data_IF_502074008248
#
_entry.id   IF_502074008248
#
_cell.length_a   1.000
_cell.length_b   1.000
_cell.length_c   1.000
_cell.angle_alpha   90.00
_cell.angle_beta   90.00
_cell.angle_gamma   90.00
#
_symmetry.space_group_name_H-M   'P 1'
#
loop_
_entity.id
_entity.type
_entity.pdbx_description
1 polymer ?
#
# COMPACT_ATOMS: atom_id res chain seq x y z
N UNK A 1 30.02 -15.05 10.80
CA UNK A 1 29.23 -14.05 10.95
C UNK A 1 29.26 -14.47 12.60
N UNK A 2 30.17 -13.10 13.21
CA UNK A 2 30.03 -13.16 14.28
C UNK A 2 28.85 -12.59 14.71
N UNK A 3 27.82 -12.93 15.72
CA UNK A 3 26.59 -12.44 16.03
C UNK A 3 27.09 -10.79 16.26
N UNK A 4 26.65 -10.21 16.09
CA UNK A 4 27.56 -8.34 16.81
C UNK A 4 27.30 -8.20 18.68
N UNK A 5 28.04 -8.09 18.95
CA UNK A 5 27.77 -8.25 21.24
C UNK A 5 26.56 -7.24 21.03
N UNK A 6 25.32 -8.01 20.88
CA UNK A 6 23.91 -7.43 21.60
C UNK A 6 23.74 -7.01 22.84
N UNK A 7 24.16 -5.47 23.23
CA UNK A 7 24.05 -4.65 24.71
C UNK A 7 22.94 -5.65 24.92
N UNK A 8 22.65 -5.45 26.40
CA UNK A 8 21.88 -5.93 27.73
C UNK A 8 20.28 -5.67 27.39
N UNK A 9 20.38 -4.99 25.76
CA UNK A 9 18.89 -4.48 26.09
C UNK A 9 19.02 -4.25 24.15
N UNK A 10 19.24 -5.66 23.56
CA UNK A 10 19.21 -4.92 21.74
C UNK A 10 17.76 -4.17 21.62
N UNK A 11 17.53 -3.63 20.75
CA UNK A 11 16.14 -2.97 19.87
C UNK A 11 16.25 -3.98 19.10
N UNK A 12 15.06 -5.14 19.49
CA UNK A 12 14.51 -6.38 18.62
C UNK A 12 14.48 -5.69 17.33
N UNK A 13 14.77 -6.12 16.62
CA UNK A 13 14.64 -5.95 14.80
C UNK A 13 13.21 -6.97 14.45
N UNK A 14 12.17 -5.93 14.89
CA UNK A 14 11.15 -6.15 14.76
C UNK A 14 11.10 -5.66 12.64
N UNK A 15 10.41 -6.77 11.71
CA UNK A 15 9.91 -6.21 10.53
C UNK A 15 9.69 -4.72 10.43
N UNK A 16 10.60 -3.80 9.94
CA UNK A 16 9.77 -2.35 9.70
C UNK A 16 9.16 -2.68 8.34
N UNK A 17 8.55 -1.75 7.72
CA UNK A 17 8.00 -1.73 6.52
C UNK A 17 8.82 -1.66 5.41
N UNK A 18 8.28 -2.77 4.55
CA UNK A 18 8.90 -3.49 3.51
C UNK A 18 10.33 -3.75 3.96
N UNK A 19 10.38 -4.92 4.51
CA UNK A 19 12.11 -5.28 5.19
C UNK A 19 13.02 -5.47 4.02
N UNK A 20 13.80 -4.88 4.29
CA UNK A 20 14.84 -4.60 3.41
C UNK A 20 14.87 -4.62 1.87
N UNK A 21 13.69 -4.24 1.49
CA UNK A 21 13.72 -3.40 0.00
C UNK A 21 14.24 -1.84 0.22
N UNK A 22 14.11 -1.19 0.92
CA UNK A 22 14.20 0.35 1.03
C UNK A 22 16.02 0.39 0.63
N UNK A 23 16.57 -0.29 1.57
CA UNK A 23 18.20 -0.57 1.86
C UNK A 23 18.28 -1.09 -0.14
N UNK A 24 17.97 -1.72 -0.48
CA UNK A 24 18.15 -2.46 -2.42
C UNK A 24 17.78 -1.54 -3.44
N UNK A 25 16.65 -1.10 -2.69
CA UNK A 25 16.49 0.07 -3.44
C UNK A 25 17.07 1.52 -4.00
N UNK A 26 17.78 1.62 -2.63
CA UNK A 26 19.22 2.83 -2.78
C UNK A 26 19.53 2.13 -3.37
N UNK A 27 20.56 1.31 -3.11
CA UNK A 27 21.59 0.67 -3.90
C UNK A 27 21.44 0.64 -5.98
N UNK A 28 20.34 0.49 -6.20
CA UNK A 28 19.97 -0.62 -7.40
C UNK A 28 19.54 0.94 -8.23
N UNK A 29 18.79 1.89 -7.14
CA UNK A 29 18.27 3.27 -8.36
C UNK A 29 19.26 4.10 -8.30
N UNK A 30 20.24 4.31 -7.47
CA UNK A 30 21.26 5.35 -7.49
C UNK A 30 22.04 4.86 -8.19
N UNK A 31 22.22 3.20 -9.07
CA UNK A 31 23.00 3.07 -9.77
C UNK A 31 22.58 3.13 -11.37
N UNK A 32 21.31 3.11 -11.69
CA UNK A 32 20.20 3.17 -12.59
C UNK A 32 20.54 4.41 -13.09
N UNK A 33 20.59 5.62 -12.06
CA UNK A 33 20.50 7.12 -11.97
C UNK A 33 21.65 7.04 -12.98
N UNK A 34 23.14 6.86 -12.74
CA UNK A 34 24.44 7.06 -12.87
C UNK A 34 24.68 6.27 -14.23
N UNK A 35 23.82 5.28 -14.56
CA UNK A 35 23.68 4.78 -15.53
C UNK A 35 23.13 6.02 -16.54
N UNK A 36 21.94 5.82 -16.50
CA UNK A 36 21.31 6.92 -17.04
C UNK A 36 22.31 8.29 -17.99
N UNK A 37 22.91 8.51 -16.78
CA UNK A 37 23.58 9.57 -17.01
C UNK A 37 24.99 9.26 -17.92
N UNK A 38 25.39 8.51 -17.70
CA UNK A 38 26.75 7.57 -19.04
C UNK A 38 26.28 7.16 -20.10
N UNK A 39 24.98 6.76 -19.94
CA UNK A 39 24.60 6.73 -21.52
C UNK A 39 23.81 8.13 -22.02
N UNK A 40 23.78 9.21 -21.43
CA UNK A 40 22.78 10.20 -21.57
C UNK A 40 21.74 9.85 -22.50
N UNK A 41 20.87 9.31 -21.55
CA UNK A 41 19.53 9.20 -21.50
C UNK A 41 18.62 9.52 -20.18
N UNK A 42 17.46 9.79 -20.84
CA UNK A 42 16.79 10.35 -19.32
C UNK A 42 16.20 9.32 -18.55
N UNK A 43 16.63 9.02 -17.18
CA UNK A 43 16.26 8.26 -16.34
C UNK A 43 15.10 7.52 -16.29
N UNK A 44 13.99 7.97 -16.08
CA UNK A 44 12.42 7.83 -16.59
C UNK A 44 13.03 6.50 -18.14
N UNK A 45 13.05 7.72 -19.34
CA UNK A 45 13.16 6.79 -20.43
C UNK A 45 13.96 5.09 -19.96
N UNK A 46 15.51 5.21 -19.51
CA UNK A 46 15.99 4.22 -19.03
C UNK A 46 15.44 2.81 -18.60
N UNK A 47 14.27 3.60 -17.70
CA UNK A 47 13.13 2.67 -16.70
C UNK A 47 12.87 2.05 -17.60
N UNK A 48 11.67 2.93 -18.51
CA UNK A 48 10.75 2.45 -19.51
C UNK A 48 11.45 1.62 -20.45
N UNK A 49 12.82 1.08 -20.96
CA UNK A 49 13.30 0.37 -21.75
C UNK A 49 13.69 -1.05 -21.05
N UNK A 50 13.76 -0.80 -19.98
CA UNK A 50 13.95 -1.90 -18.63
C UNK A 50 12.74 -2.07 -18.15
N UNK A 51 11.81 -1.86 -18.21
CA UNK A 51 10.75 -2.03 -17.25
C UNK A 51 10.18 -3.27 -17.30
N UNK A 52 10.08 -4.13 -16.22
CA UNK A 52 8.97 -5.22 -16.26
C UNK A 52 7.65 -4.77 -16.83
N UNK A 53 7.03 -5.95 -17.62
CA UNK A 53 5.90 -6.07 -17.88
C UNK A 53 5.36 -7.28 -17.48
N UNK A 54 3.91 -7.77 -17.76
CA UNK A 54 2.97 -9.33 -17.80
C UNK A 54 3.94 -9.71 -18.88
N UNK A 55 3.80 -11.46 -18.32
CA UNK A 55 5.10 -12.34 -18.70
C UNK A 55 6.45 -12.45 -18.42
N UNK A 56 6.64 -11.11 -17.61
CA UNK A 56 8.10 -11.23 -17.46
C UNK A 56 9.00 -12.06 -16.30
N UNK A 57 9.79 -12.75 -16.43
CA UNK A 57 9.91 -13.90 -15.44
C UNK A 57 10.83 -13.09 -14.28
N UNK A 58 10.42 -13.67 -13.02
CA UNK A 58 10.76 -12.95 -11.67
C UNK A 58 12.41 -13.75 -10.86
N UNK A 59 12.96 -13.32 -10.53
CA UNK A 59 14.22 -14.20 -10.29
C UNK A 59 13.86 -15.21 -9.62
N UNK A 60 13.29 -14.92 -8.35
CA UNK A 60 12.31 -16.29 -7.87
C UNK A 60 11.61 -17.34 -8.75
N UNK A 61 11.63 -17.11 -9.89
CA UNK A 61 11.60 -17.98 -10.73
C UNK A 61 9.51 -17.95 -11.77
N UNK A 62 8.82 -17.59 -11.42
CA UNK A 62 7.67 -17.46 -11.77
C UNK A 62 7.26 -16.40 -12.32
N UNK A 63 6.23 -16.31 -13.64
CA UNK A 63 6.35 -14.78 -14.11
C UNK A 63 5.18 -13.53 -13.57
N UNK A 64 5.51 -12.09 -14.22
CA UNK A 64 4.31 -11.47 -13.20
C UNK A 64 3.46 -11.49 -14.30
N UNK A 65 1.75 -11.43 -13.14
CA UNK A 65 0.78 -11.31 -14.32
C UNK A 65 0.60 -9.89 -14.32
N UNK A 66 -0.90 -9.19 -14.80
CA UNK A 66 -0.99 -7.52 -15.06
C UNK A 66 0.01 -6.96 -14.06
N UNK A 67 0.58 -6.20 -14.36
CA UNK A 67 1.55 -4.72 -13.08
C UNK A 67 1.44 -3.97 -13.94
N UNK A 68 1.44 -2.55 -13.40
CA UNK A 68 1.21 -1.13 -14.32
C UNK A 68 2.91 -0.38 -13.91
N UNK A 69 4.02 -1.17 -13.52
CA UNK A 69 5.41 -0.40 -13.84
C UNK A 69 5.74 0.51 -14.80
N UNK A 70 5.14 0.26 -15.80
CA UNK A 70 5.27 0.69 -17.14
C UNK A 70 3.97 2.16 -16.99
N UNK A 71 3.28 1.64 -16.71
CA UNK A 71 1.96 2.78 -16.31
C UNK A 71 2.41 4.00 -15.02
N UNK A 72 3.07 2.93 -14.66
CA UNK A 72 3.61 3.96 -13.12
C UNK A 72 4.88 5.29 -13.48
N UNK A 73 5.26 4.38 -14.04
CA UNK A 73 7.25 5.48 -14.83
C UNK A 73 6.40 6.66 -15.78
N UNK A 74 5.60 5.83 -16.99
CA UNK A 74 4.45 7.02 -18.07
C UNK A 74 4.09 8.30 -17.24
N UNK A 75 3.17 7.74 -15.89
CA UNK A 75 2.02 8.75 -15.14
C UNK A 75 3.24 9.67 -14.43
N UNK A 76 4.64 9.21 -13.73
CA UNK A 76 5.59 9.56 -13.51
C UNK A 76 5.99 11.20 -14.51
N UNK A 77 6.25 10.01 -15.64
CA UNK A 77 6.86 11.36 -16.91
C UNK A 77 6.45 12.27 -17.26
N UNK A 78 4.95 11.80 -17.30
CA UNK A 78 3.26 12.75 -17.79
C UNK A 78 3.43 13.73 -16.90
N UNK A 79 3.62 13.54 -15.78
CA UNK A 79 3.63 14.39 -14.62
C UNK A 79 3.88 15.83 -14.27
N UNK A 80 2.79 16.63 -14.20
CA UNK A 80 3.57 18.32 -14.12
C UNK A 80 4.77 18.49 -13.03
N UNK A 81 5.03 17.62 -11.94
CA UNK A 81 6.05 17.79 -11.60
C UNK A 81 7.48 17.45 -12.24
N UNK A 82 7.59 16.24 -13.43
CA UNK A 82 8.47 16.21 -13.52
C UNK A 82 9.08 17.01 -14.55
N UNK A 83 8.21 17.84 -15.45
CA UNK A 83 8.49 18.60 -16.56
C UNK A 83 8.86 20.43 -16.16
N UNK A 84 8.11 20.52 -14.51
CA UNK A 84 8.38 21.50 -13.84
C UNK A 84 9.50 22.45 -14.01
N UNK A 85 10.17 23.73 -14.70
CA UNK A 85 11.31 24.30 -14.48
C UNK A 85 11.80 24.23 -12.83
N UNK A 86 13.00 23.80 -12.49
CA UNK A 86 13.67 23.53 -11.32
C UNK A 86 14.93 24.83 -11.17
N UNK A 87 14.22 26.07 -10.96
CA UNK A 87 15.32 27.19 -11.26
C UNK A 87 15.84 27.36 -9.19
N UNK A 88 17.25 27.89 -9.60
CA UNK A 88 17.73 28.04 -8.07
C UNK A 88 18.98 27.56 -8.19
N UNK A 89 20.09 28.35 -7.24
CA UNK A 89 20.95 27.67 -6.96
C UNK A 89 20.99 26.31 -6.20
N UNK A 90 21.70 25.22 -6.22
CA UNK A 90 21.59 23.90 -5.39
C UNK A 90 20.52 23.31 -5.36
N UNK A 91 20.07 23.21 -6.49
CA UNK A 91 18.23 22.82 -6.52
C UNK A 91 18.84 21.44 -7.66
N UNK A 92 18.11 19.87 -7.59
CA UNK A 92 17.81 18.92 -8.48
C UNK A 92 16.56 18.03 -8.12
N UNK A 93 16.44 17.44 -8.96
CA UNK A 93 14.85 16.66 -9.09
C UNK A 93 16.00 15.07 -9.32
N UNK A 94 15.25 14.57 -8.51
CA UNK A 94 15.91 13.21 -8.57
C UNK A 94 14.54 12.01 -9.07
N UNK A 95 14.81 10.89 -9.40
CA UNK A 95 13.42 9.96 -9.57
C UNK A 95 13.91 8.36 -8.91
N UNK A 96 13.10 7.84 -8.63
CA UNK A 96 13.32 6.62 -8.06
C UNK A 96 12.15 5.70 -8.10
N UNK A 97 12.34 4.39 -8.05
CA UNK A 97 11.23 3.32 -8.58
C UNK A 97 11.29 1.91 -7.67
N UNK A 98 10.20 1.65 -7.40
CA UNK A 98 10.16 0.88 -5.88
C UNK A 98 8.79 -0.47 -6.51
N UNK A 99 9.74 -1.18 -5.64
CA UNK A 99 8.85 -2.57 -5.78
C UNK A 99 8.84 -3.15 -4.36
N UNK A 100 7.32 -3.56 -4.11
CA UNK A 100 7.44 -4.40 -3.25
C UNK A 100 6.01 -6.06 -4.20
N UNK A 101 6.38 -7.04 -3.57
CA UNK A 101 6.38 -8.29 -3.79
C UNK A 101 4.73 -8.81 -3.40
N UNK A 102 4.34 -7.83 -2.19
CA UNK A 102 3.41 -8.27 -1.97
C UNK A 102 2.92 -9.69 -1.12
N UNK A 103 2.54 -10.37 0.22
CA UNK A 103 2.43 -11.32 1.04
C UNK A 103 0.62 -11.25 1.06
N UNK A 104 0.12 -12.58 1.22
CA UNK A 104 -0.86 -12.73 1.75
C UNK A 104 -0.86 -13.75 2.85
N UNK A 105 -2.01 -14.69 3.31
CA UNK A 105 -1.89 -15.73 3.85
C UNK A 105 -3.87 -16.05 4.50
N UNK A 106 -3.78 -17.04 5.04
CA UNK A 106 -5.37 -17.18 5.25
C UNK A 106 -5.94 -15.85 6.13
N UNK A 107 -7.07 -15.73 6.00
CA UNK A 107 -8.03 -14.60 6.86
C UNK A 107 -9.33 -15.33 7.10
N UNK A 108 -10.31 -15.10 7.48
CA UNK A 108 -11.90 -15.91 8.19
C UNK A 108 -12.56 -14.30 8.05
N UNK A 109 -13.73 -14.36 7.81
CA UNK A 109 -14.79 -13.44 8.36
C UNK A 109 -16.01 -14.19 8.61
N UNK A 110 -16.78 -13.42 9.70
CA UNK A 110 -17.83 -13.88 9.58
C UNK A 110 -18.89 -13.13 9.73
N UNK A 111 -20.33 -12.70 9.37
CA UNK A 111 -21.01 -11.58 9.42
C UNK A 111 -23.07 -12.25 9.33
N UNK A 112 -23.66 -11.54 10.21
CA UNK A 112 -24.80 -11.63 10.71
C UNK A 112 -25.50 -10.75 9.78
N UNK A 113 -26.93 -11.08 9.33
CA UNK A 113 -28.17 -9.80 9.09
C UNK A 113 -28.91 -10.05 10.11
N UNK A 114 -29.42 -8.25 10.35
CA UNK A 114 -30.41 -8.08 11.88
C UNK A 114 -31.69 -7.93 10.37
N UNK A 115 -32.41 -8.15 11.96
CA UNK A 115 -33.68 -7.73 11.21
C UNK A 115 -34.31 -6.48 10.92
N UNK A 116 -33.52 -5.15 11.76
CA UNK A 116 -33.73 -4.12 10.61
C UNK A 116 -32.27 -3.80 9.24
N UNK A 117 -32.19 -4.80 8.81
CA UNK A 117 -31.22 -4.75 7.02
C UNK A 117 -29.87 -4.66 7.32
N UNK A 118 -29.62 -4.45 8.66
CA UNK A 118 -27.88 -4.04 8.88
C UNK A 118 -27.19 -4.95 9.12
N UNK A 119 -26.08 -5.20 8.98
CA UNK A 119 -25.04 -6.03 8.83
C UNK A 119 -23.59 -6.20 10.01
N UNK A 120 -23.83 -6.89 11.23
CA UNK A 120 -22.46 -6.90 12.20
C UNK A 120 -21.51 -7.86 11.15
N UNK A 121 -20.44 -7.76 10.85
CA UNK A 121 -19.20 -7.77 10.27
C UNK A 121 -17.97 -8.11 11.20
N UNK A 122 -17.72 -9.73 11.12
CA UNK A 122 -16.29 -9.98 12.06
C UNK A 122 -15.22 -9.94 11.38
N UNK A 123 -14.47 -9.54 11.83
CA UNK A 123 -12.78 -9.92 10.79
C UNK A 123 -11.94 -10.38 11.53
N UNK A 124 -11.06 -10.77 11.00
CA UNK A 124 -9.52 -11.35 12.12
C UNK A 124 -8.05 -10.34 11.77
N UNK A 125 -8.34 -9.59 10.68
CA UNK A 125 -7.17 -9.19 10.68
C UNK A 125 -7.24 -7.49 11.90
N UNK A 126 -6.33 -8.01 12.99
CA UNK A 126 -5.80 -6.16 13.01
C UNK A 126 -5.52 -5.18 12.44
N UNK A 127 -6.28 -4.25 12.68
CA UNK A 127 -6.26 -2.79 11.64
C UNK A 127 -5.62 -2.00 12.04
N UNK A 128 -4.53 -1.49 11.32
CA UNK A 128 -3.63 -0.52 11.60
C UNK A 128 -3.48 0.34 10.57
N UNK A 129 -4.49 0.23 9.79
CA UNK A 129 -4.11 1.25 8.05
C UNK A 129 -5.12 1.47 8.02
N UNK A 130 -6.59 1.18 8.01
CA UNK A 130 -7.68 1.31 7.61
C UNK A 130 -8.59 0.98 7.26
N UNK A 131 -8.17 -1.03 7.05
CA UNK A 131 -8.50 -1.52 5.88
C UNK A 131 -9.94 -2.02 6.76
N UNK A 132 -10.61 -1.54 7.94
CA UNK A 132 -11.60 -2.18 8.17
C UNK A 132 -13.15 -1.83 7.69
N UNK A 133 -12.91 -0.60 7.20
CA UNK A 133 -14.25 -0.18 6.49
C UNK A 133 -13.92 -0.57 4.61
N UNK A 134 -12.52 -0.78 4.18
CA UNK A 134 -12.46 -1.28 3.08
C UNK A 134 -13.25 -2.75 3.04
N UNK A 135 -13.03 -3.39 4.26
CA UNK A 135 -13.82 -5.12 4.05
C UNK A 135 -15.45 -4.97 3.74
N UNK A 136 -15.84 -3.96 4.95
CA UNK A 136 -17.06 -3.77 4.84
C UNK A 136 -17.79 -2.81 3.38
N UNK A 137 -17.05 -2.25 2.61
CA UNK A 137 -17.21 -2.38 1.48
C UNK A 137 -17.14 -3.54 0.21
N UNK A 138 -16.20 -4.66 0.70
CA UNK A 138 -16.91 -5.64 -0.09
C UNK A 138 -17.87 -6.66 0.27
N UNK A 139 -18.30 -6.55 1.47
CA UNK A 139 -19.80 -7.22 1.59
C UNK A 139 -20.74 -6.43 1.03
N UNK A 140 -20.63 -4.98 1.19
CA UNK A 140 -22.09 -3.74 0.81
C UNK A 140 -22.40 -4.22 -0.70
N UNK A 141 -20.63 -4.64 -1.58
CA UNK A 141 -20.79 -4.40 -3.04
C UNK A 141 -21.52 -5.60 -3.78
N UNK A 142 -21.01 -6.90 -2.63
CA UNK A 142 -21.94 -8.27 -3.29
C UNK A 142 -23.00 -7.81 -2.99
N UNK A 143 -23.69 -7.80 -1.80
CA UNK A 143 -25.03 -7.35 -1.83
C UNK A 143 -26.03 -6.27 -2.18
N UNK A 144 -25.02 -5.34 -2.72
CA UNK A 144 -25.77 -4.17 -3.68
C UNK A 144 -26.53 -3.06 -1.79
N UNK A 145 -26.22 -3.18 -0.98
CA UNK A 145 -26.35 -2.24 0.09
C UNK A 145 -25.25 -1.43 0.59
N UNK A 146 -25.77 -0.34 0.92
CA UNK A 146 -25.20 0.72 1.35
C UNK A 146 -24.44 0.45 2.62
N UNK A 147 -22.86 0.84 2.42
CA UNK A 147 -21.88 0.51 3.55
C UNK A 147 -21.91 0.84 4.65
N UNK A 148 -22.72 1.90 4.78
CA UNK A 148 -23.19 2.46 6.25
C UNK A 148 -24.21 1.41 7.32
N UNK A 149 -24.72 0.60 6.19
CA UNK A 149 -25.27 -0.23 6.71
C UNK A 149 -24.70 -2.05 7.17
N UNK A 150 -23.61 -1.65 7.14
CA UNK A 150 -22.26 -2.67 7.58
C UNK A 150 -21.60 -2.24 8.32
N UNK A 151 -21.33 -3.28 9.75
CA UNK A 151 -20.82 -2.86 10.94
C UNK A 151 -19.32 -3.77 10.97
N UNK A 152 -18.44 -3.36 10.77
CA UNK A 152 -17.26 -4.16 10.69
C UNK A 152 -16.57 -4.14 12.29
N UNK A 153 -16.46 -5.17 12.44
CA UNK A 153 -15.90 -5.40 13.85
C UNK A 153 -14.42 -6.50 13.94
N UNK A 154 -13.46 -6.44 14.44
CA UNK A 154 -12.16 -7.13 14.52
C UNK A 154 -12.44 -8.11 16.19
N UNK A 155 -12.68 -8.97 16.13
CA UNK A 155 -12.91 -10.30 16.77
C UNK A 155 -11.73 -10.79 17.59
N UNK A 156 -11.87 -11.33 18.37
CA UNK A 156 -10.64 -11.82 19.34
C UNK A 156 -10.72 -13.50 18.92
N UNK A 157 -9.27 -14.23 19.39
CA UNK A 157 -9.02 -15.09 18.89
C UNK A 157 -9.89 -16.23 19.55
N UNK A 158 -11.07 -16.31 20.19
CA UNK A 158 -12.17 -17.12 20.65
C UNK A 158 -13.10 -16.70 19.69
N UNK A 159 -13.11 -15.55 19.04
CA UNK A 159 -14.83 -15.53 18.39
C UNK A 159 -14.95 -15.32 17.22
N UNK A 160 -13.82 -15.70 16.32
CA UNK A 160 -13.75 -15.68 14.81
C UNK A 160 -12.33 -17.09 14.47
N UNK A 161 -12.10 -17.27 13.04
CA UNK A 161 -11.74 -18.14 13.16
C UNK A 161 -10.34 -17.62 12.48
N UNK A 162 -8.72 -18.73 12.30
CA UNK A 162 -8.00 -18.07 12.33
C UNK A 162 -7.63 -17.38 10.94
N UNK A 163 -6.94 -16.36 11.44
CA UNK A 163 -6.38 -15.03 10.20
C UNK A 163 -5.00 -15.06 10.50
N UNK A 164 -4.25 -14.50 9.83
CA UNK A 164 -3.15 -14.48 9.49
C UNK A 164 -2.34 -12.85 9.98
N UNK A 165 -1.27 -12.29 10.29
CA UNK A 165 -0.77 -11.39 10.69
C UNK A 165 -1.01 -9.82 9.65
N UNK A 166 -1.62 -9.09 10.23
CA UNK A 166 -1.68 -7.33 9.37
C UNK A 166 -0.04 -7.82 8.73
N UNK A 167 0.32 -7.85 7.74
CA UNK A 167 1.45 -7.28 7.01
C UNK A 167 1.60 -7.96 5.68
N UNK A 168 3.11 -7.49 5.22
CA UNK A 168 3.34 -7.64 3.47
C UNK A 168 2.62 -7.39 2.94
N UNK A 169 1.45 -6.09 3.56
CA UNK A 169 0.32 -5.71 1.95
C UNK A 169 -0.64 -6.57 1.83
N UNK A 170 -0.88 -7.09 2.52
CA UNK A 170 -1.92 -8.55 2.14
C UNK A 170 -3.22 -8.56 3.24
N UNK A 171 -3.56 -7.10 4.11
CA UNK A 171 -4.59 -7.67 4.93
C UNK A 171 -5.78 -7.64 4.27
N UNK A 172 -5.96 -6.60 3.50
CA UNK A 172 -7.28 -6.19 2.45
C UNK A 172 -7.24 -7.35 1.64
N UNK A 173 -6.53 -7.50 1.30
CA UNK A 173 -6.34 -8.67 0.00
C UNK A 173 -7.11 -9.91 0.35
N UNK A 174 -6.79 -10.85 1.53
CA UNK A 174 -7.36 -11.49 2.31
C UNK A 174 -8.67 -11.51 3.19
N UNK A 175 -9.02 -10.93 3.71
CA UNK A 175 -9.78 -9.91 4.45
C UNK A 175 -11.02 -9.61 3.36
N UNK A 176 -10.59 -8.96 2.45
CA UNK A 176 -11.82 -8.53 1.20
C UNK A 176 -12.42 -9.78 0.94
N UNK A 177 -11.32 -10.82 0.49
CA UNK A 177 -11.72 -12.07 -0.55
C UNK A 177 -12.57 -12.45 0.56
N UNK A 178 -12.56 -12.62 1.87
CA UNK A 178 -13.37 -13.50 2.85
C UNK A 178 -14.26 -12.80 2.90
N UNK A 179 -14.45 -11.29 2.94
CA UNK A 179 -15.71 -10.62 3.30
C UNK A 179 -16.18 -10.98 1.66
N UNK A 180 -16.33 -11.08 0.47
CA UNK A 180 -16.57 -11.11 -0.36
C UNK A 180 -17.59 -12.54 -0.72
N UNK A 181 -16.51 -13.67 -0.20
CA UNK A 181 -17.28 -14.82 -0.06
C UNK A 181 -18.13 -15.09 1.00
N UNK A 182 -17.96 -14.49 1.85
CA UNK A 182 -19.01 -14.51 3.00
C UNK A 182 -20.57 -13.67 2.79
N UNK A 183 -20.38 -12.43 1.90
CA UNK A 183 -21.16 -12.06 0.92
C UNK A 183 -22.65 -13.21 0.33
N UNK A 184 -21.50 -13.44 -0.62
CA UNK A 184 -21.93 -14.66 -1.74
C UNK A 184 -22.67 -16.06 -0.83
N UNK A 185 -22.35 -16.02 0.38
CA UNK A 185 -22.84 -16.99 1.62
C UNK A 185 -24.72 -16.76 1.78
N UNK A 186 -24.11 -15.29 2.19
CA UNK A 186 -25.36 -14.43 2.70
C UNK A 186 -26.18 -14.62 1.63
N UNK A 187 -26.05 -13.50 0.35
CA UNK A 187 -26.89 -13.50 -1.11
C UNK A 187 -27.39 -15.14 -1.31
N UNK A 188 -26.69 -16.19 -1.59
CA UNK A 188 -27.19 -17.24 -1.38
C UNK A 188 -28.49 -17.61 -0.34
N UNK A 189 -28.07 -17.65 0.55
CA UNK A 189 -29.30 -17.69 1.50
C UNK A 189 -30.44 -16.64 1.36
N UNK A 190 -30.62 -15.41 1.03
CA UNK A 190 -31.69 -14.94 0.73
C UNK A 190 -32.68 -14.92 -0.73
N UNK A 191 -31.74 -15.26 -1.36
CA UNK A 191 -32.69 -15.72 -2.88
C UNK A 191 -33.04 -17.53 -2.54
N UNK A 192 -32.80 -18.61 -1.34
CA UNK A 192 -33.02 -19.28 -0.90
C UNK A 192 -34.21 -19.01 0.06
N UNK A 193 -33.98 -17.89 1.12
CA UNK A 193 -35.53 -17.61 1.29
C UNK A 193 -36.42 -16.73 0.61
N UNK A 194 -36.28 -16.20 -0.46
CA UNK A 194 -37.18 -15.28 -1.23
C UNK A 194 -37.40 -16.75 -2.08
N UNK A 195 -37.06 -17.31 -3.09
CA UNK A 195 -37.64 -18.28 -3.87
C UNK A 195 -38.85 -19.22 -3.14
N UNK A 196 -38.40 -19.27 -1.58
CA UNK A 196 -39.26 -20.12 -0.77
C UNK A 196 -40.48 -19.98 -0.18
N UNK A 197 -40.51 -17.63 -0.47
CA UNK A 197 -41.15 -17.61 -0.36
C UNK A 197 -42.51 -17.28 -1.40
N UNK A 198 -41.88 -17.44 -3.01
CA UNK A 198 -42.65 -17.29 -3.69
C UNK A 198 -42.95 -18.42 -3.99
N UNK A 199 -42.53 -19.44 -3.78
CA UNK A 199 -43.13 -20.58 -4.08
C UNK A 199 -42.56 -21.57 -5.55
N UNK A 200 -41.38 -20.96 -5.66
CA UNK A 200 -40.31 -20.32 -7.03
C UNK A 200 -39.48 -21.51 -6.70
N UNK A 201 -38.74 -21.66 -8.55
CA UNK A 201 -37.18 -22.19 -8.31
C UNK A 201 -36.37 -21.06 -7.60
N UNK A 202 -35.12 -21.17 -6.68
CA UNK A 202 -34.10 -20.28 -7.16
C UNK A 202 -32.92 -20.10 -8.27
N UNK A 203 -33.13 -20.87 -9.49
CA UNK A 203 -32.80 -20.36 -10.71
C UNK A 203 -33.61 -19.32 -10.99
N UNK A 204 -34.52 -19.14 -10.87
CA UNK A 204 -35.48 -18.22 -11.20
C UNK A 204 -35.38 -16.75 -10.54
N UNK A 205 -34.63 -16.70 -9.37
CA UNK A 205 -34.13 -15.59 -8.35
C UNK A 205 -33.18 -15.10 -8.48
N UNK A 206 -33.11 -13.56 -8.66
CA UNK A 206 -31.55 -12.97 -8.70
C UNK A 206 -31.27 -12.07 -7.59
N UNK A 207 -30.38 -11.44 -7.03
CA UNK A 207 -30.62 -10.06 -6.25
C UNK A 207 -29.46 -9.45 -6.98
N UNK A 208 -30.19 -7.75 -7.12
CA UNK A 208 -29.50 -7.02 -7.77
C UNK A 208 -29.69 -5.66 -6.91
N UNK A 209 -28.50 -5.21 -7.02
CA UNK A 209 -28.67 -3.61 -6.40
C UNK A 209 -29.56 -3.46 -5.04
N UNK A 210 -29.28 -4.38 -4.03
CA UNK A 210 -29.86 -4.65 -2.93
C UNK A 210 -31.30 -5.34 -3.36
N UNK A 211 -31.88 -5.07 -4.04
CA UNK A 211 -33.26 -6.29 -4.35
C UNK A 211 -33.59 -7.59 -4.92
N UNK A 212 -33.51 -8.48 -3.60
CA UNK A 212 -34.06 -10.10 -4.15
C UNK A 212 -35.41 -9.96 -5.33
N UNK A 213 -35.19 -10.44 -6.41
CA UNK A 213 -36.39 -10.07 -7.40
C UNK A 213 -36.44 -11.36 -8.44
N UNK A 214 -37.54 -11.59 -8.87
CA UNK A 214 -37.74 -12.85 -10.22
C UNK A 214 -37.36 -12.80 -11.11
N UNK A 215 -36.86 -13.14 -11.92
CA UNK A 215 -35.92 -12.92 -13.56
C UNK A 215 -36.91 -12.25 -14.29
N UNK A 216 -38.25 -13.01 -14.24
CA UNK A 216 -39.27 -12.39 -14.88
C UNK A 216 -40.56 -11.93 -14.28
N UNK A 217 -40.61 -12.31 -13.07
CA UNK A 217 -41.86 -11.36 -12.78
C UNK A 217 -41.54 -10.32 -12.31
N UNK A 218 -41.95 -9.21 -12.27
CA UNK A 218 -41.90 -7.82 -11.64
C UNK A 218 -42.44 -7.17 -10.38
N UNK A 219 -43.47 -8.18 -10.20
CA UNK A 219 -44.42 -7.84 -9.12
C UNK A 219 -43.27 -8.66 -7.67
N UNK A 220 -42.97 -9.73 -8.10
CA UNK A 220 -42.24 -10.97 -7.15
C UNK A 220 -40.55 -10.31 -6.87
N UNK A 221 -40.49 -8.98 -5.92
CA UNK A 221 -39.61 -7.93 -5.54
C UNK A 221 -39.42 -8.15 -4.08
N UNK A 222 -38.33 -7.85 -3.18
CA UNK A 222 -38.08 -7.49 -1.46
C UNK A 222 -36.48 -6.58 -1.64
N UNK A 223 -37.02 -5.47 -1.26
CA UNK A 223 -36.01 -4.67 -1.35
C UNK A 223 -35.01 -5.58 -0.27
N UNK A 224 -33.82 -5.66 0.32
CA UNK A 224 -32.67 -6.02 1.24
C UNK A 224 -33.68 -6.27 2.85
N UNK A 225 -34.02 -4.99 3.18
CA UNK A 225 -34.63 -4.67 4.36
C UNK A 225 -35.57 -5.36 4.95
N UNK A 226 -36.38 -5.48 3.76
CA UNK A 226 -37.66 -6.17 4.00
C UNK A 226 -37.62 -7.25 4.28
N UNK A 227 -36.99 -8.34 3.52
CA UNK A 227 -36.77 -9.49 3.52
C UNK A 227 -36.07 -9.96 4.64
N UNK A 228 -34.82 -8.88 4.99
CA UNK A 228 -34.26 -9.09 6.91
C UNK A 228 -35.51 -9.05 7.46
N UNK A 229 -36.49 -8.17 7.60
CA UNK A 229 -37.40 -8.07 9.03
C UNK A 229 -38.16 -8.98 8.77
N UNK A 230 -38.66 -10.59 7.83
CA UNK A 230 -39.10 -11.23 7.95
C UNK A 230 -38.18 -12.47 8.26
N UNK A 231 -37.22 -12.51 8.04
CA UNK A 231 -35.69 -13.16 9.10
C UNK A 231 -36.58 -14.33 9.86
N UNK A 232 -36.80 -14.05 10.84
CA UNK A 232 -37.40 -15.03 12.04
C UNK A 232 -38.95 -15.70 11.77
N UNK A 233 -39.86 -14.94 11.20
CA UNK A 233 -40.81 -16.03 10.44
C UNK A 233 -41.10 -16.80 9.07
N UNK A 234 -39.44 -16.74 8.30
CA UNK A 234 -39.35 -17.37 7.38
C UNK A 234 -38.26 -18.56 7.34
N UNK A 235 -37.62 -19.08 8.55
CA UNK A 235 -36.61 -19.84 8.54
C UNK A 235 -35.72 -19.17 9.38
N UNK A 236 -35.47 -18.50 10.61
CA UNK A 236 -34.47 -17.89 11.28
C UNK A 236 -33.35 -17.42 10.44
N UNK A 237 -32.09 -17.07 11.49
CA UNK A 237 -31.53 -16.38 10.97
C UNK A 237 -30.72 -16.14 10.07
N UNK A 238 -30.31 -15.55 9.04
CA UNK A 238 -28.83 -15.63 8.26
C UNK A 238 -27.72 -15.27 8.85
N UNK A 239 -26.61 -16.28 8.51
CA UNK A 239 -25.35 -15.88 8.66
C UNK A 239 -24.63 -16.49 7.49
N UNK A 240 -23.91 -15.43 6.95
CA UNK A 240 -22.41 -15.94 5.67
C UNK A 240 -21.26 -15.98 7.02
N UNK A 241 -20.34 -16.92 6.42
CA UNK A 241 -18.88 -17.09 6.58
C UNK A 241 -18.01 -17.36 6.12
N UNK A 242 -16.97 -16.96 5.91
CA UNK A 242 -16.15 -17.84 4.96
C UNK A 242 -14.30 -17.76 5.72
N UNK A 243 -13.59 -18.81 5.34
CA UNK A 243 -12.30 -18.15 5.38
C UNK A 243 -11.67 -19.03 4.36
N UNK A 244 -10.76 -18.66 3.68
CA UNK A 244 -10.39 -17.94 2.42
C UNK A 244 -8.36 -18.28 2.45
N UNK A 245 -7.71 -19.03 1.86
CA UNK A 245 -6.28 -18.56 1.89
C UNK A 245 -5.53 -18.36 0.45
N UNK A 246 -6.19 -17.01 -0.20
CA UNK A 246 -6.02 -16.41 -1.66
C UNK A 246 -4.85 -16.43 -2.06
N UNK A 247 -4.63 -16.89 -2.92
CA UNK A 247 -3.62 -16.86 -4.17
C UNK A 247 -3.65 -15.76 -4.99
N UNK A 248 -2.50 -15.48 -5.73
CA UNK A 248 -2.61 -14.23 -6.95
C UNK A 248 -2.41 -13.20 -6.35
N UNK A 249 -1.67 -13.05 -5.68
CA UNK A 249 -1.45 -11.70 -4.71
C UNK A 249 -0.12 -11.18 -6.16
N UNK A 250 -0.71 -9.86 -6.64
CA UNK A 250 -0.20 -9.04 -7.63
C UNK A 250 1.36 -8.12 -6.63
N UNK A 251 2.33 -8.07 -7.61
CA UNK A 251 3.36 -6.96 -6.60
C UNK A 251 2.85 -5.56 -7.24
N UNK A 252 3.27 -4.65 -6.30
CA UNK A 252 2.71 -3.27 -6.59
C UNK A 252 4.04 -2.74 -6.92
N UNK A 253 4.25 -1.46 -8.13
CA UNK A 253 5.18 -0.68 -8.03
C UNK A 253 5.41 0.79 -8.05
N UNK A 254 5.90 1.25 -7.62
CA UNK A 254 5.57 3.02 -7.78
C UNK A 254 6.93 3.99 -8.13
N UNK A 255 7.15 4.79 -8.47
CA UNK A 255 7.87 6.06 -9.01
C UNK A 255 7.60 7.04 -8.40
N UNK A 256 8.80 7.53 -7.92
CA UNK A 256 8.80 8.77 -6.76
C UNK A 256 9.97 9.83 -7.33
N UNK A 257 9.04 10.65 -7.60
CA UNK A 257 10.31 12.17 -8.15
C UNK A 257 9.86 13.30 -7.02
N UNK A 258 11.11 13.62 -6.55
CA UNK A 258 11.78 14.66 -5.52
C UNK A 258 12.51 15.69 -6.05
N UNK A 259 12.19 17.18 -5.87
CA UNK A 259 12.80 18.14 -6.31
C UNK A 259 13.34 18.62 -4.52
N UNK A 260 14.66 18.55 -4.49
CA UNK A 260 15.71 19.16 -3.28
C UNK A 260 16.31 20.59 -3.27
N UNK A 261 16.10 21.13 -2.37
CA UNK A 261 17.60 22.55 -2.41
C UNK A 261 18.53 21.82 -1.02
N UNK A 262 19.53 21.84 -1.66
CA UNK A 262 20.94 21.65 -0.29
C UNK A 262 21.33 23.24 -0.02
N UNK A 263 21.98 23.44 1.11
CA UNK A 263 22.73 24.60 1.33
C UNK A 263 23.79 24.60 1.44
N UNK A 264 24.61 24.65 0.94
CA UNK A 264 25.98 24.45 0.96
C UNK A 264 26.89 24.68 2.48
N UNK A 265 26.41 25.29 2.84
CA UNK A 265 27.03 25.82 4.33
C UNK A 265 26.99 24.83 5.28
N UNK A 266 25.51 24.53 5.52
CA UNK A 266 25.42 23.78 6.53
C UNK A 266 24.79 22.55 6.17
N UNK A 267 24.93 22.25 4.82
CA UNK A 267 24.33 20.44 4.48
C UNK A 267 23.06 20.18 4.37
N UNK A 268 21.90 21.05 5.26
CA UNK A 268 21.26 21.12 5.09
C UNK A 268 19.98 20.86 3.43
N UNK A 269 19.70 19.70 3.56
CA UNK A 269 18.59 19.23 2.40
C UNK A 269 17.19 19.57 2.69
N UNK A 270 16.65 20.75 2.03
CA UNK A 270 15.05 20.42 1.94
C UNK A 270 14.37 20.20 1.04
N UNK A 271 13.56 19.46 1.00
CA UNK A 271 12.33 18.80 0.20
C UNK A 271 11.38 20.42 -0.43
N UNK A 272 11.60 20.71 -1.39
CA UNK A 272 10.70 21.80 -2.14
C UNK A 272 9.71 20.95 -2.49
N UNK A 273 9.48 20.13 -3.70
CA UNK A 273 8.70 19.28 -3.94
C UNK A 273 8.58 17.74 -4.11
N UNK A 274 6.83 16.42 -3.94
CA UNK A 274 7.24 15.66 -3.79
C UNK A 274 6.13 14.95 -4.13
N UNK A 275 6.66 13.79 -5.68
CA UNK A 275 5.00 12.86 -5.79
C UNK A 275 5.66 11.93 -5.84
N UNK A 276 4.86 10.67 -5.38
CA UNK A 276 4.58 9.46 -5.09
C UNK A 276 3.63 9.12 -6.01
N UNK A 277 3.62 8.33 -7.11
CA UNK A 277 2.89 7.54 -8.12
C UNK A 277 2.88 6.05 -7.76
N UNK A 278 1.77 5.43 -7.83
CA UNK A 278 2.09 3.89 -7.68
C UNK A 278 0.79 3.32 -7.86
N UNK A 279 1.14 1.94 -8.74
CA UNK A 279 0.03 1.51 -8.93
C UNK A 279 -0.54 0.50 -8.30
N UNK A 280 -1.75 0.76 -7.29
CA UNK A 280 -2.70 0.31 -6.57
C UNK A 280 -4.21 -0.56 -6.41
N UNK A 281 -3.99 -1.34 -8.31
CA UNK A 281 -4.84 -2.14 -8.40
C UNK A 281 -6.20 -1.13 -8.66
N UNK A 282 -7.16 -2.00 -8.08
CA UNK A 282 -8.48 -1.20 -8.15
C UNK A 282 -8.27 -0.31 -6.42
N UNK A 283 -8.42 1.06 -6.21
CA UNK A 283 -8.33 1.88 -5.35
C UNK A 283 -9.79 1.68 -4.86
N UNK A 284 -9.92 0.69 -3.53
CA UNK A 284 -11.07 0.43 -3.15
C UNK A 284 -11.04 1.66 -2.48
N UNK A 285 -10.74 2.32 -0.85
CA UNK A 285 -11.09 4.07 -0.82
C UNK A 285 -9.51 4.60 -1.20
N UNK A 286 -10.05 5.75 -2.01
CA UNK A 286 -9.10 6.15 -2.78
C UNK A 286 -8.28 7.17 -1.56
N UNK A 287 -8.94 7.83 -1.18
CA UNK A 287 -8.48 8.52 0.24
C UNK A 287 -7.47 8.31 1.27
N UNK A 288 -8.00 6.79 1.74
CA UNK A 288 -7.01 5.55 2.51
C UNK A 288 -5.91 5.11 2.12
N UNK A 289 -5.74 5.01 0.50
CA UNK A 289 -5.15 4.68 -0.57
C UNK A 289 -3.76 5.70 -0.23
N UNK A 290 -4.40 7.01 -0.56
CA UNK A 290 -3.39 8.27 -1.06
C UNK A 290 -2.97 8.78 0.50
N UNK A 291 -3.30 8.58 1.58
CA UNK A 291 -2.87 8.54 2.92
C UNK A 291 -1.65 7.68 3.10
N UNK A 292 -1.82 6.21 2.85
CA UNK A 292 -1.03 4.66 3.09
C UNK A 292 0.52 5.07 1.99
N UNK A 293 0.43 5.76 0.56
CA UNK A 293 1.35 6.69 0.00
C UNK A 293 2.18 7.62 0.25
N UNK A 294 1.28 8.96 0.64
CA UNK A 294 1.84 9.87 1.75
C UNK A 294 2.54 9.43 2.95
N UNK A 295 1.80 8.49 3.74
CA UNK A 295 2.55 8.16 5.08
C UNK A 295 4.21 7.29 5.10
N UNK A 296 3.24 6.62 3.56
CA UNK A 296 5.10 5.73 3.13
C UNK A 296 6.26 5.97 2.79
N UNK A 297 5.83 7.21 2.14
CA UNK A 297 6.90 8.45 1.48
C UNK A 297 7.63 9.00 2.38
N UNK A 298 6.71 9.67 3.30
CA UNK A 298 7.00 10.60 4.67
C UNK A 298 8.39 9.85 5.40
N UNK A 299 7.98 8.15 5.85
CA UNK A 299 8.34 7.41 6.92
C UNK A 299 10.29 7.03 5.36
N UNK A 300 9.72 7.14 4.31
CA UNK A 300 11.64 6.77 3.48
C UNK A 300 11.98 8.38 3.16
N UNK A 301 11.16 9.02 3.32
CA UNK A 301 12.17 10.57 3.55
C UNK A 301 12.89 10.98 4.64
N UNK A 302 12.13 10.10 6.09
CA UNK A 302 12.88 10.65 7.04
C UNK A 302 14.12 9.65 7.45
N UNK A 303 14.02 8.45 7.05
CA UNK A 303 15.34 7.66 6.63
C UNK A 303 16.14 7.63 5.89
N UNK A 304 15.92 8.76 4.61
CA UNK A 304 16.92 9.74 3.78
C UNK A 304 17.61 10.45 4.55
N UNK A 305 16.85 11.32 5.12
CA UNK A 305 17.54 12.60 5.64
C UNK A 305 17.83 12.63 7.38
N UNK A 306 17.35 12.04 8.55
CA UNK A 306 17.20 12.26 9.44
C UNK A 306 17.24 10.67 10.48
N UNK A 307 16.93 9.69 10.40
CA UNK A 307 16.62 8.78 10.83
C UNK A 307 17.68 7.77 10.87
N UNK A 308 18.57 7.40 12.41
CA UNK A 308 19.31 6.70 12.47
C UNK A 308 19.35 6.23 13.49
N UNK A 309 19.73 4.96 14.29
CA UNK A 309 20.71 4.40 15.54
C UNK A 309 21.45 4.91 15.47
N UNK A 310 21.86 5.36 16.61
CA UNK A 310 23.11 6.15 16.85
C UNK A 310 23.45 4.75 18.41
N UNK A 311 24.89 4.24 18.18
CA UNK A 311 25.64 3.58 19.19
C UNK A 311 27.21 4.25 20.11
N UNK A 312 27.04 4.08 20.67
CA UNK A 312 28.09 4.20 21.58
C UNK A 312 28.95 2.87 21.27
N UNK A 313 30.56 3.36 21.36
CA UNK A 313 31.37 2.18 21.78
C UNK A 313 31.16 0.88 22.61
N UNK A 314 30.36 1.40 23.94
CA UNK A 314 30.08 0.35 24.58
C UNK A 314 28.87 -0.55 24.13
N UNK A 315 27.91 -0.08 22.90
CA UNK A 315 27.05 -0.64 22.20
C UNK A 315 25.68 -0.30 22.84
N UNK A 316 26.19 0.64 23.58
CA UNK A 316 24.23 1.61 24.22
C UNK A 316 23.80 2.67 22.97
N UNK A 317 22.50 2.53 22.84
CA UNK A 317 21.85 3.63 22.10
C UNK A 317 22.16 4.94 22.65
N UNK A 318 22.31 5.90 21.57
CA UNK A 318 23.03 7.28 22.20
C UNK A 318 21.35 8.06 22.35
N UNK A 319 20.62 7.84 20.91
CA UNK A 319 19.44 8.19 20.64
C UNK A 319 18.00 7.65 21.18
N UNK A 320 17.68 7.33 22.02
CA UNK A 320 16.59 6.25 22.34
C UNK A 320 15.27 7.06 22.29
N UNK A 321 15.42 8.60 22.40
CA UNK A 321 14.24 9.83 22.60
C UNK A 321 14.10 9.97 21.31
N UNK A 322 12.44 10.52 21.25
CA UNK A 322 12.01 11.48 20.12
C UNK A 322 12.64 12.79 19.92
N UNK A 323 13.56 13.22 20.80
CA UNK A 323 14.02 14.55 20.87
C UNK A 323 15.50 14.22 19.56
N UNK A 324 15.86 12.89 20.24
CA UNK A 324 17.43 12.76 19.11
C UNK A 324 17.16 11.71 18.15
N UNK A 325 16.01 10.77 17.85
CA UNK A 325 16.07 9.98 16.82
C UNK A 325 14.90 10.90 16.04
N UNK A 326 15.13 11.44 14.95
CA UNK A 326 14.46 12.98 14.57
C UNK A 326 13.34 12.24 13.14
N UNK A 327 12.19 11.90 13.42
CA UNK A 327 11.26 11.95 12.83
C UNK A 327 10.50 12.92 12.41
N UNK A 328 10.18 12.95 10.82
CA UNK A 328 10.08 14.61 10.34
C UNK A 328 8.46 14.63 10.73
N UNK A 329 8.65 16.04 10.45
CA UNK A 329 7.32 16.92 11.44
C UNK A 329 6.56 17.66 9.58
N UNK A 330 5.55 18.18 10.69
CA UNK A 330 5.08 18.65 9.36
C UNK A 330 5.12 19.92 8.72
N UNK A 331 6.49 20.54 9.67
CA UNK A 331 7.34 21.79 9.32
C UNK A 331 8.62 21.25 8.18
N UNK A 332 8.86 19.65 8.07
CA UNK A 332 9.94 19.73 7.40
C UNK A 332 9.87 19.25 5.84
N UNK A 333 8.07 18.63 5.79
CA UNK A 333 7.67 18.57 4.51
C UNK A 333 6.53 19.29 3.52
N UNK A 334 6.84 19.80 2.23
CA UNK A 334 6.00 19.41 1.56
C UNK A 334 4.29 18.61 1.40
N UNK A 335 3.07 18.92 0.89
CA UNK A 335 2.23 18.00 1.21
C UNK A 335 3.15 17.22 -0.51
N UNK A 336 2.92 15.91 0.30
CA UNK A 336 3.47 14.81 -0.86
C UNK A 336 2.05 14.37 -1.77
N UNK A 337 1.98 14.68 -2.92
CA UNK A 337 1.68 14.93 -4.31
C UNK A 337 1.53 13.07 -4.50
N UNK A 338 -0.04 12.55 -4.08
CA UNK A 338 0.09 10.76 -4.19
C UNK A 338 -0.80 10.74 -5.64
N UNK A 339 0.09 9.90 -6.66
CA UNK A 339 -0.85 9.91 -7.61
C UNK A 339 -1.28 8.42 -7.63
N UNK A 340 -3.11 8.00 -7.91
CA UNK A 340 -2.82 6.58 -8.22
C UNK A 340 -3.12 5.75 -9.28
N UNK A 341 -2.32 5.02 -9.94
CA UNK A 341 -2.55 4.42 -11.28
C UNK A 341 -3.33 3.32 -10.44
N UNK A 342 -4.52 2.78 -11.45
CA UNK A 342 -5.27 1.58 -11.22
C UNK A 342 -4.59 0.56 -12.47
N UNK A 343 -4.04 0.05 -11.81
CA UNK A 343 -4.04 -1.51 -12.86
C UNK A 343 -4.75 -2.85 -12.43
N UNK A 344 -5.83 -3.24 -12.67
CA UNK A 344 -6.75 -3.87 -11.63
C UNK A 344 -5.79 -5.76 -11.78
N UNK A 345 -5.78 -6.18 -10.54
CA UNK A 345 -5.09 -7.12 -10.16
C UNK A 345 -5.80 -8.45 -10.60
N UNK A 346 -5.69 -9.41 -11.76
CA UNK A 346 -6.82 -10.69 -12.14
C UNK A 346 -6.50 -11.49 -11.21
N UNK A 347 -5.78 -11.44 -9.99
CA UNK A 347 -6.05 -12.16 -8.54
C UNK A 347 -7.23 -12.02 -7.79
N UNK A 348 -7.65 -11.22 -7.85
CA UNK A 348 -8.71 -10.59 -7.26
C UNK A 348 -10.02 -9.91 -7.62
N UNK A 349 -11.16 -10.45 -6.96
CA UNK A 349 -12.56 -9.99 -7.56
C UNK A 349 -12.79 -8.60 -8.18
N UNK A 350 -11.76 -7.78 -7.20
CA UNK A 350 -12.48 -6.38 -7.34
C UNK A 350 -11.11 -5.69 -8.26
N UNK A 351 -10.06 -6.44 -8.65
CA UNK A 351 -9.08 -6.08 -9.19
C UNK A 351 -7.81 -5.28 -8.06
N UNK A 352 -8.02 -5.62 -6.13
CA UNK A 352 -7.35 -5.40 -5.78
C UNK A 352 -5.76 -5.46 -5.55
N UNK A 353 -4.98 -4.40 -5.25
CA UNK A 353 -3.13 -4.74 -4.52
C UNK A 353 -2.96 -3.82 -3.61
N UNK A 354 -2.31 -4.64 -2.39
CA UNK A 354 -1.83 -4.03 -1.49
C UNK A 354 -0.65 -2.72 -1.65
N UNK A 355 -1.26 -1.23 -0.85
CA UNK A 355 -0.46 -0.76 -1.31
C UNK A 355 0.32 -0.05 -0.11
N UNK A 356 0.10 -0.54 1.30
CA UNK A 356 0.90 -0.52 2.28
C UNK A 356 2.17 0.24 1.95
N UNK A 357 3.63 -0.96 1.75
CA UNK A 357 4.62 -0.67 1.40
C UNK A 357 5.24 -0.35 0.77
N UNK A 358 5.06 -0.66 -0.72
CA UNK A 358 5.33 -0.17 -1.67
C UNK A 358 5.94 1.66 -1.96
N UNK A 359 5.27 2.69 -1.24
CA UNK A 359 5.88 3.62 -1.31
C UNK A 359 7.24 4.41 -0.07
N UNK A 360 7.27 3.11 0.43
CA UNK A 360 8.73 3.46 1.80
C UNK A 360 10.33 3.40 0.81
N UNK A 361 9.61 2.21 -0.24
CA UNK A 361 10.93 1.73 -1.27
C UNK A 361 11.80 3.10 -2.22
N UNK A 362 11.22 3.63 -2.81
CA UNK A 362 11.92 5.20 -3.52
C UNK A 362 12.45 5.92 -2.79
N UNK A 363 11.90 6.35 -1.80
CA UNK A 363 12.44 8.02 -0.80
C UNK A 363 14.25 8.17 -1.31
N UNK A 364 14.73 7.48 -0.27
CA UNK A 364 15.63 7.38 -0.31
C UNK A 364 17.13 7.10 -1.59
N UNK A 365 16.24 6.71 -2.94
CA UNK A 365 17.41 6.53 -3.69
C UNK A 365 16.89 7.88 -4.57
N UNK A 366 15.15 8.44 -4.37
CA UNK A 366 14.69 9.83 -4.93
C UNK A 366 15.83 10.92 -5.03
N UNK A 367 16.04 10.96 -3.45
CA UNK A 367 16.48 12.09 -2.75
C UNK A 367 18.35 12.04 -3.19
N UNK A 368 18.63 10.57 -3.06
CA UNK A 368 20.19 10.97 -3.21
C UNK A 368 20.07 11.53 -4.81
N UNK A 369 19.64 10.92 -5.58
CA UNK A 369 19.92 11.01 -6.67
C UNK A 369 19.30 12.95 -7.53
N UNK A 370 18.54 13.69 -6.43
CA UNK A 370 18.23 14.59 -6.60
C UNK A 370 19.10 15.75 -5.59
N UNK A 371 20.25 15.16 -4.98
CA UNK A 371 21.30 15.62 -4.00
C UNK A 371 21.93 15.98 -5.52
N UNK A 372 22.60 14.50 -5.71
CA UNK A 372 23.26 14.81 -7.04
C UNK A 372 22.88 15.63 -8.37
N UNK A 373 21.84 15.69 -8.66
CA UNK A 373 21.91 16.65 -9.60
C UNK A 373 21.76 18.10 -9.58
N UNK A 374 21.83 18.20 -7.88
CA UNK A 374 22.14 19.45 -6.99
C UNK A 374 23.26 19.98 -7.32
N UNK A 375 24.41 19.06 -6.24
CA UNK A 375 25.53 19.29 -6.42
C UNK A 375 26.53 18.97 -6.94
N UNK A 376 26.27 17.58 -8.27
CA UNK A 376 27.48 17.04 -8.77
C UNK A 376 27.74 15.53 -7.53
N UNK A 377 27.27 15.51 -6.27
CA UNK A 377 28.08 14.56 -5.62
C UNK A 377 27.19 13.51 -5.26
N UNK A 378 28.10 12.02 -5.23
CA UNK A 378 27.02 11.21 -5.50
C UNK A 378 26.56 10.17 -4.04
N UNK A 379 25.53 10.30 -2.94
CA UNK A 379 25.44 10.23 -1.67
C UNK A 379 25.52 8.56 -1.09
N UNK A 380 26.22 8.04 -0.85
CA UNK A 380 26.33 6.33 -0.79
C UNK A 380 26.10 6.19 0.99
N UNK A 381 26.23 6.75 1.89
CA UNK A 381 25.30 6.45 2.98
C UNK A 381 24.24 7.64 3.19
N UNK A 382 23.43 6.96 4.12
CA UNK A 382 22.51 7.28 4.52
C UNK A 382 22.47 7.00 6.80
N UNK A 383 22.00 8.31 6.63
CA UNK A 383 20.63 9.30 6.43
C UNK A 383 21.49 10.58 5.96
N UNK A 384 21.47 11.33 4.67
CA UNK A 384 21.89 12.55 4.59
C UNK A 384 21.87 13.64 5.28
N UNK A 385 22.04 13.27 6.27
CA UNK A 385 21.99 14.28 7.39
C UNK A 385 23.15 15.67 7.25
N UNK A 386 22.79 16.86 8.09
CA UNK A 386 23.57 17.54 7.40
C UNK A 386 25.11 17.41 7.55
N UNK A 387 25.33 16.70 8.91
CA UNK A 387 26.80 16.03 8.83
C UNK A 387 27.49 15.37 7.82
N UNK A 388 26.78 14.54 7.24
CA UNK A 388 26.86 13.59 6.58
C UNK A 388 26.95 14.77 5.15
N UNK A 389 26.64 15.20 4.45
CA UNK A 389 26.73 16.27 3.64
C UNK A 389 27.14 17.08 3.89
N UNK A 390 27.77 18.02 4.05
CA UNK A 390 28.91 18.52 4.62
C UNK A 390 30.26 17.79 4.52
N UNK A 391 30.74 16.58 5.27
CA UNK A 391 31.35 15.68 5.00
C UNK A 391 31.91 15.67 3.75
N UNK A 392 30.36 14.98 2.67
CA UNK A 392 30.84 14.67 1.19
C UNK A 392 30.74 15.96 0.57
N UNK A 393 30.83 17.07 0.53
CA UNK A 393 30.76 18.54 -0.05
C UNK A 393 32.58 18.59 0.44
N UNK A 394 33.19 18.90 1.90
CA UNK A 394 34.67 19.20 1.98
C UNK A 394 35.24 17.90 1.29
N UNK A 395 35.00 16.80 1.06
CA UNK A 395 35.45 15.69 0.59
C UNK A 395 35.82 15.50 -1.12
N UNK A 396 34.72 16.55 -1.57
CA UNK A 396 35.13 16.71 -3.21
C UNK A 396 35.78 17.87 -3.09
N UNK A 397 35.93 19.11 -2.26
CA UNK A 397 36.88 19.75 -2.39
C UNK A 397 38.38 20.18 -2.13
N UNK A 398 38.69 18.46 -1.46
CA UNK A 398 39.93 18.53 -0.71
C UNK A 398 40.51 17.56 -2.00
N UNK A 399 39.70 17.08 -3.32
CA UNK A 399 39.93 15.66 -4.42
C UNK A 399 40.37 16.68 -5.57
N UNK A 400 39.65 18.07 -5.68
CA UNK A 400 40.10 19.46 -6.64
C UNK A 400 41.41 19.48 -6.56
#
# INVERSE_FOLDING_TARGET
KLPCNNPPNPVRHKAPRAPGAPAAAFAAETAIDELAEKLNIDPLDLRLLNAAQEGTRRLAGPVFPRIGFIETVQAAKDHPHYTAPLKGPNRGRGVAGGFWFNASGPAAVSASVHADGTISLVEGSPDIGGHRVAVAMHMAEVLGIPVEDVHPTIGDTDSIAFTSMTGGSGALMKTGMAAYEAGKDIRRQLIERAAKIWDVSEDDVDMVSGVIQHKSDPELRFPFKELASMLNATGGPIVGSAGVDPKGVGGAFGVHIADVEVDPETGKIQILRYTAVQDVGTAIHPSYVEGQIQGGAVQGIGWALNEEYVYSKDGVMANPTFLDYRMPISLDLPMIDAVLVEVPNPGHPYGLRGVGETPIVPPMAAIANAVYNALGIRMNKLPMSPGTTLEAIWGEDNAL
#
